data_IF_232324572991
#
_entry.id   IF_232324572991
#
_cell.length_a   1.000
_cell.length_b   1.000
_cell.length_c   1.000
_cell.angle_alpha   90.00
_cell.angle_beta   90.00
_cell.angle_gamma   90.00
#
_symmetry.space_group_name_H-M   'P 1'
#
loop_
_entity.id
_entity.type
_entity.pdbx_description
1 polymer ?
#
# COMPACT_ATOMS: atom_id res chain seq x y z
N UNK A 1 6.97 1.14 -8.75
CA UNK A 1 8.16 1.20 -7.87
C UNK A 1 9.16 0.99 -7.32
N UNK A 2 10.01 1.51 -7.84
CA UNK A 2 11.55 1.08 -6.84
C UNK A 2 11.69 1.26 -5.34
N UNK A 3 11.68 0.24 -4.39
CA UNK A 3 11.79 0.61 -2.95
C UNK A 3 12.97 0.15 -2.21
N UNK A 4 13.64 0.98 -1.64
CA UNK A 4 14.84 0.47 -0.39
C UNK A 4 14.20 0.46 0.75
N UNK A 5 13.63 -0.44 1.48
CA UNK A 5 12.99 -0.66 2.41
C UNK A 5 14.11 -0.06 4.03
N UNK A 6 13.34 0.59 4.69
CA UNK A 6 14.78 1.34 5.85
C UNK A 6 13.71 1.67 7.12
N UNK A 7 14.31 1.37 7.88
CA UNK A 7 13.59 1.76 9.07
C UNK A 7 12.68 3.20 9.41
N UNK A 8 11.89 3.86 9.75
CA UNK A 8 11.50 5.28 10.29
C UNK A 8 10.74 5.59 8.07
N UNK A 9 10.72 4.74 7.39
CA UNK A 9 10.38 5.11 6.32
C UNK A 9 8.71 4.52 5.72
N UNK A 10 7.68 5.19 5.58
CA UNK A 10 6.65 5.00 5.34
C UNK A 10 5.98 5.64 4.17
N UNK A 11 5.07 4.79 3.21
CA UNK A 11 4.23 5.15 2.44
C UNK A 11 3.15 5.37 2.83
N UNK A 12 2.59 6.51 2.10
CA UNK A 12 1.12 6.74 2.57
C UNK A 12 0.09 6.87 1.23
N UNK A 13 -0.88 5.76 0.81
CA UNK A 13 -0.98 5.83 -0.36
C UNK A 13 -2.75 7.12 0.25
N UNK A 14 -3.16 7.37 -1.00
CA UNK A 14 -5.04 7.96 -0.28
C UNK A 14 -5.68 7.36 -1.88
N UNK A 15 -6.76 7.40 -1.71
CA UNK A 15 -7.50 6.87 -2.89
C UNK A 15 -8.82 7.60 -2.60
N UNK A 16 -8.69 9.03 -3.56
CA UNK A 16 -10.07 9.57 -3.61
C UNK A 16 -11.39 8.74 -3.76
N UNK A 17 -11.50 8.18 -4.32
CA UNK A 17 -12.69 7.28 -4.49
C UNK A 17 -13.85 6.61 -3.34
N UNK A 18 -12.45 6.14 -2.21
CA UNK A 18 -12.89 5.08 -1.02
C UNK A 18 -12.46 6.32 -0.17
N UNK A 19 -12.31 7.45 -0.69
CA UNK A 19 -11.59 8.10 0.95
C UNK A 19 -10.82 7.64 1.84
N UNK A 20 -9.97 7.00 1.80
CA UNK A 20 -9.06 6.29 2.72
C UNK A 20 -7.91 6.15 2.51
N UNK A 21 -6.91 6.45 3.35
CA UNK A 21 -5.60 6.24 3.33
C UNK A 21 -5.29 5.03 3.58
N UNK A 22 -4.02 4.45 3.62
CA UNK A 22 -3.00 3.33 3.63
C UNK A 22 -1.85 3.50 3.80
N UNK A 23 -1.59 3.33 5.26
CA UNK A 23 -0.19 3.59 5.78
C UNK A 23 0.41 2.48 5.97
N UNK A 24 1.75 2.75 5.49
CA UNK A 24 2.62 1.10 5.13
C UNK A 24 4.35 1.46 5.44
N UNK A 25 4.58 0.66 6.43
CA UNK A 25 5.92 0.62 6.75
C UNK A 25 6.85 0.38 5.27
N UNK A 26 7.92 0.70 4.59
CA UNK A 26 8.69 0.30 3.46
C UNK A 26 9.56 -1.39 3.91
N UNK A 27 9.65 -1.57 4.91
CA UNK A 27 9.77 -3.23 5.06
C UNK A 27 8.93 -3.76 5.04
N UNK A 28 7.43 -3.40 5.53
CA UNK A 28 6.21 -4.46 5.91
C UNK A 28 6.14 -4.25 3.86
N UNK A 29 5.70 -3.03 3.17
CA UNK A 29 5.77 -2.73 1.68
C UNK A 29 6.50 -3.97 0.67
N UNK A 30 7.74 -4.43 1.26
CA UNK A 30 8.63 -5.24 0.17
C UNK A 30 7.95 -6.83 0.26
N UNK A 31 7.29 -6.90 1.74
CA UNK A 31 6.38 -8.03 1.67
C UNK A 31 5.36 -8.59 1.37
N UNK A 32 4.35 -7.35 1.17
CA UNK A 32 3.06 -7.51 0.45
C UNK A 32 2.96 -6.87 -0.89
N UNK A 33 3.76 -6.64 -1.44
CA UNK A 33 4.08 -5.76 -2.84
C UNK A 33 4.21 -7.14 -3.59
N UNK A 34 3.80 -6.91 -5.05
CA UNK A 34 4.35 -8.09 -5.62
C UNK A 34 5.70 -7.47 -6.28
N UNK A 35 6.95 -7.93 -6.86
CA UNK A 35 7.85 -7.10 -7.54
C UNK A 35 7.63 -8.26 -8.55
N UNK A 36 7.93 -7.38 -9.63
CA UNK A 36 8.08 -7.92 -10.91
C UNK A 36 8.90 -8.26 -11.55
N UNK A 37 9.12 -9.96 -11.85
CA UNK A 37 10.28 -10.67 -11.99
C UNK A 37 10.70 -10.10 -13.24
N UNK A 38 9.89 -10.50 -14.39
CA UNK A 38 10.38 -10.22 -16.15
C UNK A 38 9.47 -9.00 -16.27
N UNK A 39 10.15 -8.94 -17.87
CA UNK A 39 9.76 -7.69 -18.42
C UNK A 39 10.24 -6.05 -18.34
N UNK A 40 9.61 -5.22 -19.24
CA UNK A 40 10.41 -3.87 -18.85
C UNK A 40 10.32 -3.64 -17.49
N UNK A 41 9.73 -4.22 -16.68
CA UNK A 41 9.42 -3.28 -15.19
C UNK A 41 9.71 -3.94 -14.38
N UNK A 42 10.93 -5.16 -14.88
CA UNK A 42 11.89 -5.85 -13.99
C UNK A 42 12.42 -5.27 -12.53
N UNK A 43 12.59 -5.96 -11.28
CA UNK A 43 12.66 -5.63 -10.31
C UNK A 43 11.64 -4.61 -9.60
N UNK A 44 10.64 -3.93 -10.19
CA UNK A 44 10.11 -3.21 -9.64
C UNK A 44 8.89 -3.32 -9.01
N UNK A 45 8.27 -3.19 -7.61
CA UNK A 45 7.19 -3.19 -7.14
C UNK A 45 5.51 -2.85 -7.20
N UNK A 46 4.33 -3.48 -7.55
CA UNK A 46 3.45 -3.23 -7.79
C UNK A 46 2.75 -3.74 -6.35
N UNK A 47 2.08 -2.86 -6.07
CA UNK A 47 0.80 -3.12 -4.75
C UNK A 47 -0.58 -2.57 -5.65
N UNK A 48 -1.86 -3.39 -5.01
CA UNK A 48 -3.02 -3.16 -5.13
C UNK A 48 -3.77 -2.97 -4.05
N UNK A 49 -4.45 -1.78 -3.48
CA UNK A 49 -5.16 -1.31 -2.31
C UNK A 49 -6.43 -1.63 -2.21
N UNK A 50 -7.10 -1.36 -3.43
CA UNK A 50 -8.36 -1.83 -3.84
C UNK A 50 -8.62 -2.67 -5.13
N UNK A 51 -9.81 -2.81 -5.06
CA UNK A 51 -10.31 -3.77 -5.68
C UNK A 51 -11.27 -3.03 -6.89
N UNK A 52 -11.33 -3.45 -8.14
CA UNK A 52 -12.74 -2.91 -8.60
C UNK A 52 -13.57 -4.06 -8.75
N UNK A 53 -14.93 -3.79 -8.69
CA UNK A 53 -15.93 -4.88 -8.93
C UNK A 53 -16.58 -4.64 -10.38
N UNK A 54 -16.84 -5.03 -11.32
CA UNK A 54 -17.02 -4.84 -12.90
C UNK A 54 -18.54 -4.87 -12.71
N UNK A 55 -19.37 -6.21 -12.03
CA UNK A 55 -20.19 -6.38 -11.97
C UNK A 55 -20.97 -4.90 -11.24
N UNK A 56 -20.73 -4.70 -9.75
CA UNK A 56 -21.35 -3.56 -9.03
C UNK A 56 -20.71 -2.38 -9.21
N UNK A 57 -19.99 -1.85 -10.66
CA UNK A 57 -18.89 -1.15 -10.82
C UNK A 57 -18.76 -0.37 -9.78
N UNK A 58 -18.13 -0.62 -9.03
CA UNK A 58 -17.52 -0.01 -7.39
C UNK A 58 -16.36 -0.52 -7.19
N UNK A 59 -15.40 0.44 -6.25
CA UNK A 59 -13.97 0.45 -5.85
C UNK A 59 -14.35 0.00 -4.59
N UNK A 60 -13.82 -1.02 -4.10
CA UNK A 60 -14.15 -1.25 -2.81
C UNK A 60 -12.48 -1.80 -2.01
N UNK A 61 -11.75 -1.63 -1.02
CA UNK A 61 -10.87 -1.24 -0.13
C UNK A 61 -10.86 -2.90 -0.34
N UNK A 62 -9.62 -4.10 -0.08
CA UNK A 62 -9.18 -4.97 0.08
C UNK A 62 -8.70 -5.68 1.38
N UNK A 63 -9.30 -6.18 2.26
CA UNK A 63 -10.17 -6.68 3.81
C UNK A 63 -8.48 -6.91 4.13
N UNK A 64 -7.23 -7.37 2.97
CA UNK A 64 -6.25 -7.83 3.38
C UNK A 64 -5.72 -7.11 4.03
N UNK A 65 -5.94 -5.14 3.80
CA UNK A 65 -5.00 -4.65 3.61
C UNK A 65 -5.59 -3.47 4.32
N UNK A 66 -6.45 -4.01 5.18
CA UNK A 66 -7.54 -2.96 6.50
C UNK A 66 -6.21 -2.90 7.14
N UNK A 67 -5.76 -3.57 7.90
CA UNK A 67 -4.40 -3.03 8.78
C UNK A 67 -4.03 -1.95 8.79
N UNK A 68 -3.97 -1.50 7.80
CA UNK A 68 -3.13 -0.58 7.22
C UNK A 68 -4.33 0.63 7.22
N UNK A 69 -5.48 0.44 7.59
CA UNK A 69 -6.95 1.56 6.90
C UNK A 69 -6.27 2.69 7.69
N UNK A 70 -6.19 4.02 7.02
CA UNK A 70 -6.11 4.96 8.41
C UNK A 70 -5.17 5.07 9.33
N UNK A 71 -4.27 3.98 9.79
CA UNK A 71 -3.37 4.08 10.71
C UNK A 71 -2.42 4.85 11.03
N UNK A 72 -2.71 6.36 10.95
CA UNK A 72 -1.99 7.35 10.71
C UNK A 72 -0.91 7.57 12.72
N UNK A 73 -1.74 6.43 13.51
CA UNK A 73 -0.95 6.14 15.01
C UNK A 73 0.40 5.47 14.61
N UNK A 74 0.87 4.82 13.71
CA UNK A 74 2.15 4.28 13.44
C UNK A 74 3.29 5.47 12.84
N UNK A 75 2.79 6.80 12.58
CA UNK A 75 3.52 7.87 12.06
C UNK A 75 3.80 8.79 13.72
N UNK A 76 2.79 8.63 14.87
CA UNK A 76 2.90 9.27 16.17
C UNK A 76 3.85 8.67 17.01
N UNK A 77 3.68 7.31 16.69
CA UNK A 77 4.62 6.28 17.67
C UNK A 77 6.02 6.13 17.47
N UNK A 78 6.32 6.57 16.21
CA UNK A 78 7.92 7.24 15.69
C UNK A 78 8.18 8.62 15.70
N UNK A 79 7.78 9.38 16.05
CA UNK A 79 7.65 10.79 16.25
C UNK A 79 7.68 11.06 17.45
N UNK A 80 7.48 10.57 18.39
CA UNK A 80 7.60 11.07 19.97
C UNK A 80 8.50 10.92 20.92
#
# INVERSE_FOLDING_TARGET
MTINPRDNYFFIFYSEQLDTYWIIPSKELVKIASQNKKGKNKRKYHINLAGYSKIKKLVYPLQKFKKYENNFKLLEDFGG
#
